data_IF_446301917255
#
_entry.id   IF_446301917255
#
_cell.length_a   1.000
_cell.length_b   1.000
_cell.length_c   1.000
_cell.angle_alpha   90.00
_cell.angle_beta   90.00
_cell.angle_gamma   90.00
#
_symmetry.space_group_name_H-M   'P 1'
#
loop_
_entity.id
_entity.type
_entity.pdbx_description
1 polymer ?
#
# COMPACT_ATOMS: atom_id res chain seq x y z
N UNK A 1 -39.62 -29.47 9.29
CA UNK A 1 -38.70 -30.45 8.92
C UNK A 1 -37.43 -29.20 7.55
N UNK A 2 -36.26 -29.72 7.89
CA UNK A 2 -35.48 -28.65 6.79
C UNK A 2 -35.82 -29.30 5.14
N UNK A 3 -36.19 -28.17 4.71
CA UNK A 3 -36.85 -28.33 3.22
C UNK A 3 -35.72 -29.13 1.92
N UNK A 4 -33.96 -28.51 2.33
CA UNK A 4 -32.90 -29.24 1.99
C UNK A 4 -32.22 -30.27 3.00
N UNK A 5 -31.76 -31.49 2.03
CA UNK A 5 -30.75 -32.40 2.66
C UNK A 5 -29.44 -31.88 2.33
N UNK A 6 -28.99 -31.66 4.04
CA UNK A 6 -27.21 -31.52 3.39
C UNK A 6 -26.60 -32.32 2.35
N UNK A 7 -27.07 -33.42 2.26
CA UNK A 7 -26.99 -33.89 0.65
C UNK A 7 -26.39 -33.39 -0.60
N UNK A 8 -27.87 -32.42 -0.66
CA UNK A 8 -27.45 -31.34 -2.05
C UNK A 8 -26.33 -29.88 -1.64
N UNK A 9 -25.93 -29.35 -0.73
CA UNK A 9 -25.24 -28.82 -0.53
C UNK A 9 -23.67 -29.44 0.21
N UNK A 10 -22.49 -29.55 -0.31
CA UNK A 10 -21.32 -29.36 0.27
C UNK A 10 -21.28 -28.43 1.18
N UNK A 11 -20.97 -28.92 2.66
CA UNK A 11 -20.85 -27.86 3.84
C UNK A 11 -19.08 -27.80 3.65
N UNK A 12 -19.19 -26.80 2.90
CA UNK A 12 -17.44 -26.32 2.86
C UNK A 12 -16.76 -26.10 4.16
N UNK A 13 -17.97 -25.30 5.58
CA UNK A 13 -17.33 -24.93 6.68
C UNK A 13 -18.60 -25.80 7.93
N UNK A 14 -18.00 -26.56 8.70
CA UNK A 14 -18.78 -27.66 9.46
C UNK A 14 -18.52 -27.41 10.87
N UNK A 15 -18.80 -26.11 12.05
CA UNK A 15 -17.88 -25.94 12.94
C UNK A 15 -18.61 -26.93 14.07
N UNK A 16 -18.01 -27.08 14.99
CA UNK A 16 -18.54 -27.93 16.52
C UNK A 16 -19.62 -27.19 17.46
N UNK A 17 -20.84 -27.30 17.21
CA UNK A 17 -22.01 -26.62 18.41
C UNK A 17 -20.66 -27.20 19.96
N UNK A 18 -20.70 -28.15 20.11
CA UNK A 18 -20.14 -28.16 21.50
C UNK A 18 -19.00 -27.50 21.56
N UNK A 19 -18.29 -26.92 20.96
CA UNK A 19 -17.31 -25.69 21.51
C UNK A 19 -17.91 -24.00 21.14
N UNK A 20 -19.31 -23.78 21.44
CA UNK A 20 -19.88 -22.65 21.10
C UNK A 20 -20.42 -21.74 22.35
N UNK A 21 -19.91 -21.39 23.26
CA UNK A 21 -20.86 -20.37 24.63
C UNK A 21 -20.93 -19.41 24.17
N UNK A 22 -21.95 -18.94 24.84
CA UNK A 22 -22.87 -17.67 25.08
C UNK A 22 -21.69 -16.35 25.07
N UNK A 23 -22.05 -15.33 24.51
CA UNK A 23 -23.09 -15.27 23.71
C UNK A 23 -22.25 -16.11 22.21
N UNK A 24 -23.28 -16.80 21.66
CA UNK A 24 -23.15 -17.68 20.52
C UNK A 24 -22.68 -17.35 18.98
N UNK A 25 -23.27 -15.96 19.26
CA UNK A 25 -22.90 -14.94 17.57
C UNK A 25 -21.31 -14.77 17.78
N UNK A 26 -20.98 -14.50 18.75
CA UNK A 26 -19.38 -13.98 18.96
C UNK A 26 -18.34 -15.27 18.96
N UNK A 27 -19.01 -16.58 19.58
CA UNK A 27 -18.30 -17.85 19.22
C UNK A 27 -18.34 -17.71 18.10
N UNK A 28 -19.29 -18.03 17.50
CA UNK A 28 -19.57 -18.57 15.99
C UNK A 28 -18.50 -17.57 15.26
N UNK A 29 -18.71 -16.33 15.32
CA UNK A 29 -17.66 -15.45 14.36
C UNK A 29 -16.25 -15.95 14.97
N UNK A 30 -16.04 -16.07 16.32
CA UNK A 30 -14.44 -16.23 16.41
C UNK A 30 -14.07 -18.02 16.23
N UNK A 31 -14.66 -18.55 15.70
CA UNK A 31 -14.75 -19.57 15.31
C UNK A 31 -14.47 -19.63 13.71
N UNK A 32 -15.29 -19.28 13.26
CA UNK A 32 -14.86 -18.41 11.79
C UNK A 32 -13.56 -17.87 11.50
N UNK A 33 -13.48 -17.03 12.25
CA UNK A 33 -11.93 -16.21 12.06
C UNK A 33 -10.81 -16.76 12.84
N UNK A 34 -11.05 -18.09 13.51
CA UNK A 34 -9.83 -19.22 13.87
C UNK A 34 -9.66 -19.94 12.35
N UNK A 35 -10.65 -20.48 11.75
CA UNK A 35 -10.91 -21.21 10.84
C UNK A 35 -9.92 -20.81 9.53
N UNK A 36 -10.68 -19.13 9.21
CA UNK A 36 -10.06 -18.93 8.68
C UNK A 36 -8.07 -18.39 8.43
N UNK A 37 -8.22 -18.13 9.59
CA UNK A 37 -6.42 -17.59 9.88
C UNK A 37 -5.49 -18.69 9.85
N UNK A 38 -5.85 -20.23 10.13
CA UNK A 38 -5.12 -21.08 10.36
C UNK A 38 -5.09 -21.54 8.88
N UNK A 39 -5.81 -21.19 8.14
CA UNK A 39 -5.48 -21.67 6.51
C UNK A 39 -6.58 -22.90 6.22
N UNK A 40 -7.34 -23.64 7.32
CA UNK A 40 -8.39 -24.55 7.23
C UNK A 40 -9.81 -24.17 5.99
N UNK A 41 -9.95 -22.86 6.06
CA UNK A 41 -10.61 -21.97 4.87
C UNK A 41 -9.68 -20.77 4.64
N UNK A 42 -9.28 -21.34 3.19
CA UNK A 42 -8.43 -20.87 2.29
C UNK A 42 -9.48 -20.19 1.74
N UNK A 43 -8.89 -18.24 0.81
CA UNK A 43 -9.40 -17.53 0.62
C UNK A 43 -9.93 -17.98 -0.48
N UNK A 44 -10.94 -17.31 -0.79
CA UNK A 44 -12.41 -17.57 -2.05
C UNK A 44 -13.07 -19.02 -1.82
N UNK A 45 -13.05 -19.41 -0.28
CA UNK A 45 -13.62 -20.63 -0.59
C UNK A 45 -15.20 -20.14 -0.32
N UNK A 46 -16.12 -20.93 -0.63
CA UNK A 46 -17.63 -20.82 -0.37
C UNK A 46 -18.43 -20.85 0.72
N UNK A 47 -18.29 -20.34 1.81
CA UNK A 47 -19.19 -20.69 2.60
C UNK A 47 -20.68 -20.92 2.60
N UNK A 48 -21.42 -22.46 3.99
CA UNK A 48 -22.38 -22.33 3.55
C UNK A 48 -23.52 -21.54 3.74
N UNK A 49 -24.53 -21.84 3.04
CA UNK A 49 -25.96 -20.63 3.31
C UNK A 49 -26.18 -20.27 4.78
N UNK A 50 -26.54 -19.04 5.32
CA UNK A 50 -26.43 -18.95 6.27
C UNK A 50 -27.89 -19.76 7.34
N UNK A 51 -28.86 -20.00 6.25
CA UNK A 51 -29.85 -20.53 6.63
C UNK A 51 -29.42 -22.16 6.87
N UNK A 52 -29.13 -23.08 5.96
CA UNK A 52 -28.28 -24.52 6.10
C UNK A 52 -27.58 -24.67 7.54
N UNK A 53 -26.20 -23.44 7.87
CA UNK A 53 -25.41 -23.39 8.82
C UNK A 53 -26.19 -23.12 10.23
N UNK A 54 -27.62 -22.77 10.29
CA UNK A 54 -28.25 -22.41 11.10
C UNK A 54 -29.16 -23.59 11.40
N UNK A 55 -29.76 -24.41 10.51
CA UNK A 55 -30.61 -25.50 10.72
C UNK A 55 -29.16 -26.55 11.09
N UNK A 56 -28.13 -26.69 10.87
CA UNK A 56 -26.55 -27.40 11.15
C UNK A 56 -26.34 -27.54 12.34
N UNK A 57 -26.22 -26.04 12.72
CA UNK A 57 -26.04 -25.94 14.32
C UNK A 57 -27.06 -25.94 15.63
N UNK A 58 -28.46 -26.77 14.99
CA UNK A 58 -29.33 -25.69 16.01
C UNK A 58 -29.56 -24.34 16.43
N UNK A 59 -29.24 -23.69 15.61
CA UNK A 59 -29.25 -22.31 16.10
C UNK A 59 -30.26 -21.31 15.57
N UNK A 60 -30.97 -20.54 15.94
CA UNK A 60 -31.45 -18.98 15.37
C UNK A 60 -30.48 -18.49 14.16
N UNK A 61 -31.53 -18.63 13.01
CA UNK A 61 -30.99 -17.62 11.81
C UNK A 61 -30.35 -16.16 12.24
N UNK A 62 -30.57 -15.58 12.99
CA UNK A 62 -30.68 -14.32 13.61
C UNK A 62 -28.80 -14.26 14.05
N UNK A 63 -28.87 -15.38 14.85
CA UNK A 63 -27.40 -15.85 15.24
C UNK A 63 -26.50 -15.54 14.50
N UNK A 64 -26.77 -16.60 13.29
CA UNK A 64 -25.53 -17.48 12.26
C UNK A 64 -25.75 -15.59 11.42
N UNK A 65 -26.73 -14.44 11.19
CA UNK A 65 -26.17 -13.67 10.36
C UNK A 65 -25.60 -12.73 10.90
N UNK A 66 -25.60 -12.60 12.22
CA UNK A 66 -25.22 -11.58 13.16
C UNK A 66 -23.65 -11.98 13.52
N UNK A 67 -23.20 -13.17 13.54
CA UNK A 67 -21.38 -14.32 13.25
C UNK A 67 -20.86 -13.71 11.57
N UNK A 68 -21.96 -13.73 11.19
CA UNK A 68 -21.38 -13.30 9.23
C UNK A 68 -21.12 -11.92 9.62
N UNK A 69 -21.68 -11.24 9.90
CA UNK A 69 -21.87 -9.46 9.95
C UNK A 69 -20.83 -9.36 10.73
N UNK A 70 -20.62 -9.45 11.58
CA UNK A 70 -19.56 -9.15 12.63
C UNK A 70 -17.56 -9.60 11.66
N UNK A 71 -17.91 -10.77 11.21
CA UNK A 71 -17.03 -11.61 10.23
C UNK A 71 -16.91 -10.83 8.90
N UNK A 72 -17.48 -9.94 8.16
CA UNK A 72 -18.13 -9.08 7.09
C UNK A 72 -17.07 -7.53 7.62
N UNK A 73 -17.81 -6.90 8.60
CA UNK A 73 -17.18 -5.85 9.36
C UNK A 73 -15.56 -6.05 9.82
N UNK A 74 -15.01 -7.22 9.86
CA UNK A 74 -13.75 -7.60 10.47
C UNK A 74 -12.87 -7.77 8.63
N UNK A 75 -13.58 -7.43 7.75
CA UNK A 75 -13.16 -7.94 6.62
C UNK A 75 -12.60 -9.59 6.10
N UNK A 76 -12.84 -10.45 6.90
CA UNK A 76 -13.09 -11.81 6.72
C UNK A 76 -13.24 -12.41 5.77
N UNK A 77 -14.52 -12.18 6.16
CA UNK A 77 -15.40 -12.74 4.63
C UNK A 77 -16.71 -11.40 3.64
N UNK A 78 -16.92 -11.97 2.72
CA UNK A 78 -17.59 -11.16 1.78
C UNK A 78 -18.73 -11.78 0.84
N UNK A 79 -19.61 -10.59 0.92
CA UNK A 79 -21.01 -11.28 0.46
C UNK A 79 -21.25 -10.84 -1.31
N UNK A 80 -20.98 -11.61 -1.97
CA UNK A 80 -21.83 -11.90 -3.73
C UNK A 80 -23.32 -11.87 -3.70
N UNK A 81 -23.63 -10.95 -4.45
CA UNK A 81 -25.22 -11.40 -4.49
C UNK A 81 -25.70 -12.24 -5.89
N UNK A 82 -26.68 -13.09 -5.41
CA UNK A 82 -26.80 -14.30 -6.09
C UNK A 82 -25.86 -15.50 -5.50
N UNK A 83 -24.36 -15.18 -5.36
CA UNK A 83 -23.23 -16.37 -5.09
C UNK A 83 -23.27 -17.04 -4.31
N UNK A 84 -23.53 -16.35 -3.15
CA UNK A 84 -23.08 -16.45 -1.85
C UNK A 84 -22.19 -15.59 -0.53
N UNK A 85 -21.93 -16.28 0.00
CA UNK A 85 -20.78 -16.00 1.35
C UNK A 85 -19.41 -16.29 0.90
N UNK A 86 -18.19 -15.43 0.87
CA UNK A 86 -16.68 -16.01 0.90
C UNK A 86 -15.67 -15.53 1.31
N UNK A 87 -14.65 -16.41 1.71
CA UNK A 87 -13.72 -16.00 2.35
C UNK A 87 -12.66 -15.30 1.80
N UNK A 88 -12.68 -13.74 2.40
CA UNK A 88 -11.66 -12.64 1.77
C UNK A 88 -10.45 -13.16 1.14
N UNK A 89 -10.13 -12.53 -0.03
CA UNK A 89 -8.67 -12.83 -0.52
C UNK A 89 -7.26 -12.35 0.44
N UNK A 90 -7.95 -11.30 1.25
CA UNK A 90 -7.24 -10.99 2.70
C UNK A 90 -7.31 -10.87 3.61
N UNK A 91 -8.05 -12.20 3.96
CA UNK A 91 -8.68 -12.24 5.52
C UNK A 91 -7.60 -12.71 6.48
N UNK A 92 -6.02 -12.94 5.90
CA UNK A 92 -4.78 -13.46 6.71
C UNK A 92 -4.25 -12.35 7.27
N UNK A 93 -4.22 -10.94 6.08
CA UNK A 93 -4.10 -9.49 6.48
C UNK A 93 -4.42 -8.97 7.14
N UNK A 94 -5.58 -8.69 7.46
CA UNK A 94 -6.57 -7.81 8.50
C UNK A 94 -6.32 -8.36 10.00
N UNK A 95 -5.29 -9.21 10.52
CA UNK A 95 -5.03 -9.35 11.84
C UNK A 95 -3.74 -9.15 12.35
N UNK A 96 -2.80 -8.56 11.38
CA UNK A 96 -1.69 -8.37 12.15
C UNK A 96 -1.27 -6.94 13.05
N UNK A 97 -2.54 -6.67 13.49
CA UNK A 97 -2.55 -5.88 14.70
C UNK A 97 -2.63 -6.60 16.43
N UNK A 98 -2.65 -8.03 16.39
CA UNK A 98 -2.69 -8.40 17.68
C UNK A 98 -2.22 -9.44 17.90
N UNK A 99 -0.87 -9.40 18.57
CA UNK A 99 0.00 -10.37 19.38
C UNK A 99 -0.67 -11.91 19.09
N UNK A 100 -0.25 -12.53 18.12
CA UNK A 100 -0.09 -14.13 18.00
C UNK A 100 1.43 -14.20 17.04
N UNK A 101 2.32 -15.13 17.86
CA UNK A 101 3.70 -15.54 17.85
C UNK A 101 3.27 -16.40 16.48
N UNK A 102 3.82 -15.15 15.52
CA UNK A 102 3.84 -15.60 13.68
C UNK A 102 4.26 -16.64 13.21
N UNK A 103 3.69 -17.60 13.18
CA UNK A 103 4.37 -18.70 12.33
C UNK A 103 4.31 -18.51 10.68
N UNK A 104 3.75 -17.44 10.29
CA UNK A 104 3.95 -17.26 8.87
C UNK A 104 4.83 -16.32 8.49
N UNK A 105 5.92 -16.33 7.57
CA UNK A 105 6.67 -15.66 7.18
C UNK A 105 5.64 -14.64 6.14
N UNK A 106 5.33 -13.23 6.18
CA UNK A 106 4.50 -12.87 5.20
C UNK A 106 5.67 -12.15 4.14
N UNK A 107 5.45 -12.75 3.24
CA UNK A 107 6.51 -11.69 1.89
C UNK A 107 5.60 -10.70 0.84
N UNK A 108 4.54 -10.35 1.03
CA UNK A 108 3.39 -9.42 0.81
C UNK A 108 4.17 -8.12 0.75
N UNK A 109 4.55 -7.76 2.30
CA UNK A 109 4.33 -6.56 2.67
C UNK A 109 6.06 -6.07 3.23
N UNK A 110 6.48 -5.65 2.87
CA UNK A 110 8.10 -4.78 3.40
C UNK A 110 7.50 -3.69 4.40
N UNK A 111 8.20 -4.41 5.60
CA UNK A 111 8.30 -3.43 6.92
C UNK A 111 9.68 -3.17 7.58
N UNK A 112 9.82 -2.17 7.86
CA UNK A 112 10.91 -2.04 8.73
C UNK A 112 11.16 -2.38 10.16
N UNK A 113 12.48 -2.46 10.60
CA UNK A 113 12.37 -3.26 11.77
C UNK A 113 11.74 -2.78 13.11
N UNK A 114 11.23 -3.73 13.72
CA UNK A 114 10.16 -3.49 14.83
C UNK A 114 11.22 -2.51 15.89
N UNK A 115 12.28 -2.80 16.07
CA UNK A 115 13.22 -2.05 16.95
C UNK A 115 13.80 -0.56 16.92
N UNK A 116 13.32 -0.12 15.44
CA UNK A 116 12.99 1.40 15.21
C UNK A 116 11.66 1.80 15.56
N UNK A 117 10.78 1.00 15.51
CA UNK A 117 9.26 1.74 16.84
C UNK A 117 9.64 1.91 18.33
N UNK A 118 10.42 1.07 18.68
CA UNK A 118 10.78 1.36 19.94
C UNK A 118 11.46 2.90 20.05
N UNK A 119 12.30 2.98 19.48
CA UNK A 119 13.44 4.28 19.50
C UNK A 119 12.76 5.21 19.42
N UNK A 120 11.73 5.25 18.52
CA UNK A 120 10.52 6.13 17.52
C UNK A 120 9.53 6.23 19.11
N UNK A 121 9.17 5.89 19.67
CA UNK A 121 7.95 5.46 20.88
C UNK A 121 8.72 6.47 22.28
N UNK A 122 10.03 6.52 21.95
CA UNK A 122 10.93 7.08 23.36
C UNK A 122 10.88 8.51 22.94
N UNK A 123 11.32 8.58 21.57
CA UNK A 123 11.71 9.60 21.12
C UNK A 123 10.25 10.77 21.60
N UNK A 124 8.67 9.94 20.89
CA UNK A 124 7.66 10.49 21.02
C UNK A 124 7.43 11.23 22.33
N UNK A 125 7.68 10.28 23.44
CA UNK A 125 7.42 10.25 24.68
C UNK A 125 8.51 11.41 25.16
N UNK A 126 9.35 11.88 25.15
CA UNK A 126 10.14 12.63 25.23
C UNK A 126 9.84 14.08 24.80
N UNK A 127 9.33 14.18 23.68
CA UNK A 127 8.97 14.94 22.78
C UNK A 127 7.41 15.55 23.27
N UNK A 128 6.56 14.60 24.13
CA UNK A 128 5.14 14.77 24.60
C UNK A 128 5.44 15.18 26.01
N UNK A 129 6.38 15.36 26.84
CA UNK A 129 7.17 15.55 27.88
C UNK A 129 7.35 17.27 28.13
N UNK A 130 7.96 17.62 26.79
CA UNK A 130 8.21 18.91 26.65
C UNK A 130 7.12 20.23 26.87
N UNK A 131 7.62 21.29 27.33
CA UNK A 131 6.44 22.13 27.42
C UNK A 131 5.49 22.93 26.42
N UNK A 132 6.38 22.97 25.32
CA UNK A 132 5.69 23.25 24.09
C UNK A 132 4.71 21.81 23.39
N UNK A 133 4.61 20.82 23.93
CA UNK A 133 4.01 19.34 23.56
C UNK A 133 2.46 19.92 23.32
N UNK A 134 1.66 20.75 24.03
CA UNK A 134 0.45 21.21 23.32
C UNK A 134 0.84 22.24 21.80
N UNK A 135 1.39 22.44 21.60
CA UNK A 135 1.73 23.30 20.16
C UNK A 135 1.78 22.35 18.96
N UNK A 136 1.75 20.86 19.20
CA UNK A 136 1.97 19.87 18.75
C UNK A 136 0.60 19.68 17.94
N UNK A 137 -0.31 19.85 18.57
CA UNK A 137 -2.09 19.33 18.49
C UNK A 137 -2.52 20.68 17.97
N UNK A 138 -2.29 21.87 18.14
CA UNK A 138 -2.88 23.17 16.82
C UNK A 138 -2.09 23.18 15.68
N UNK A 139 -3.08 23.95 15.02
CA UNK A 139 -2.78 23.95 13.48
C UNK A 139 -1.37 24.57 13.62
N UNK A 140 -0.83 24.11 12.98
CA UNK A 140 0.63 24.45 12.06
C UNK A 140 0.58 26.12 11.65
N UNK A 141 1.75 26.69 12.06
CA UNK A 141 2.21 28.28 11.74
C UNK A 141 3.23 27.92 10.62
N UNK A 142 2.93 28.77 9.65
CA UNK A 142 4.19 28.96 8.39
C UNK A 142 5.89 29.08 9.02
N UNK A 143 5.92 28.97 10.51
CA UNK A 143 7.07 29.44 10.99
C UNK A 143 7.51 27.85 11.07
N UNK A 144 6.20 26.82 11.67
CA UNK A 144 6.48 25.71 11.93
C UNK A 144 6.96 25.14 10.59
N UNK A 145 5.82 25.13 9.41
CA UNK A 145 5.81 24.11 8.77
C UNK A 145 7.53 24.61 7.42
N UNK A 146 7.85 25.53 7.63
CA UNK A 146 9.40 26.19 7.55
C UNK A 146 10.77 25.49 7.87
N UNK A 147 10.28 24.89 9.36
CA UNK A 147 10.94 24.49 10.11
C UNK A 147 10.82 23.10 9.66
N UNK A 148 10.01 22.52 9.51
CA UNK A 148 9.97 20.56 8.96
C UNK A 148 10.48 21.01 7.34
N UNK A 149 10.69 21.91 6.75
CA UNK A 149 10.80 21.66 5.50
C UNK A 149 12.56 22.01 5.70
N UNK A 150 12.92 23.10 6.41
CA UNK A 150 14.45 22.68 6.45
C UNK A 150 14.97 21.38 6.85
N UNK A 151 14.24 20.44 7.75
CA UNK A 151 14.72 19.49 8.37
C UNK A 151 14.91 18.26 7.56
N UNK A 152 13.10 18.63 7.01
CA UNK A 152 13.29 17.44 5.78
C UNK A 152 14.97 17.72 4.41
N UNK A 153 14.99 19.11 4.31
CA UNK A 153 15.92 19.11 3.29
C UNK A 153 17.58 19.23 3.13
N UNK A 154 17.47 18.84 4.74
CA UNK A 154 18.88 18.56 5.41
C UNK A 154 19.27 16.64 5.66
N UNK A 155 17.90 16.39 6.07
CA UNK A 155 17.74 14.81 5.52
C UNK A 155 17.87 14.60 4.02
N UNK A 156 17.53 15.13 2.93
CA UNK A 156 17.58 14.70 1.58
C UNK A 156 18.94 14.48 1.11
N UNK A 157 19.74 15.48 1.59
CA UNK A 157 21.47 15.59 1.25
C UNK A 157 21.87 14.25 1.29
N UNK A 158 21.26 13.12 2.51
CA UNK A 158 22.13 12.01 2.65
C UNK A 158 21.76 11.52 1.37
N UNK A 159 20.67 11.14 0.24
CA UNK A 159 20.48 11.09 -0.48
C UNK A 159 21.11 11.42 -1.46
N UNK A 160 22.17 12.54 -1.78
CA UNK A 160 21.85 13.10 -3.08
C UNK A 160 21.60 14.08 -3.63
N UNK A 161 20.53 14.70 -2.81
CA UNK A 161 19.22 15.36 -3.18
C UNK A 161 19.57 17.00 -2.55
N UNK A 162 19.49 17.89 -2.97
CA UNK A 162 19.40 19.24 -3.07
C UNK A 162 18.14 19.78 -2.90
N UNK A 163 17.77 19.95 -1.80
CA UNK A 163 16.54 20.76 -1.92
C UNK A 163 16.17 22.12 -1.29
N UNK A 164 15.17 23.16 -1.65
CA UNK A 164 15.14 23.91 -0.80
C UNK A 164 13.44 23.82 -0.15
N UNK A 165 13.34 24.72 1.20
CA UNK A 165 12.47 24.20 2.00
C UNK A 165 11.27 25.37 0.75
N UNK A 166 11.54 26.07 -0.28
CA UNK A 166 10.45 26.71 -0.62
C UNK A 166 10.09 25.54 -2.15
N UNK A 167 10.66 24.37 -2.50
CA UNK A 167 10.06 23.71 -3.55
C UNK A 167 10.01 21.96 -2.66
N UNK A 168 9.38 22.21 -1.28
CA UNK A 168 9.70 20.92 -0.56
C UNK A 168 8.32 20.56 0.15
N UNK A 169 7.20 19.93 0.06
CA UNK A 169 6.42 19.58 0.45
C UNK A 169 6.04 18.65 1.47
N UNK A 170 5.77 18.55 2.82
CA UNK A 170 5.21 17.12 3.63
C UNK A 170 3.93 17.02 3.28
N UNK A 171 3.69 15.75 3.26
CA UNK A 171 2.83 14.99 3.04
C UNK A 171 2.48 13.98 4.04
N UNK A 172 1.31 13.35 4.00
CA UNK A 172 0.90 12.33 4.77
C UNK A 172 1.01 10.76 4.29
N UNK A 173 2.73 10.70 4.00
CA UNK A 173 3.16 9.48 3.19
C UNK A 173 3.08 9.66 1.71
N UNK A 174 3.53 8.80 0.72
CA UNK A 174 4.20 8.74 -0.04
C UNK A 174 2.60 8.68 -0.91
N UNK A 175 1.50 7.81 -0.61
CA UNK A 175 0.57 8.06 -0.92
C UNK A 175 -0.69 8.96 -1.29
N UNK A 176 -0.50 10.22 -0.37
CA UNK A 176 -0.79 10.78 -0.48
C UNK A 176 -0.32 12.02 -1.25
N UNK A 177 1.09 11.99 -1.53
CA UNK A 177 1.69 12.88 -2.00
C UNK A 177 1.56 12.50 -3.78
N UNK A 178 1.45 10.58 -3.97
CA UNK A 178 1.03 10.85 -5.47
C UNK A 178 -0.66 11.40 -5.66
N UNK A 179 -1.32 11.13 -4.54
CA UNK A 179 -2.54 11.67 -5.28
C UNK A 179 -2.56 13.07 -5.58
N UNK A 180 -1.50 14.29 -4.69
CA UNK A 180 -1.59 15.06 -4.79
C UNK A 180 -1.18 15.29 -6.08
N UNK A 181 0.30 14.85 -6.64
CA UNK A 181 0.94 14.99 -7.53
C UNK A 181 -0.23 14.77 -9.13
N UNK A 182 -0.78 13.84 -9.56
CA UNK A 182 -1.36 13.24 -10.06
C UNK A 182 -2.75 14.21 -10.28
N UNK A 183 -3.28 14.85 -8.97
CA UNK A 183 -4.08 15.36 -9.49
C UNK A 183 -3.93 17.15 -9.87
N UNK A 184 -2.52 17.38 -9.30
CA UNK A 184 -2.23 19.03 -9.95
C UNK A 184 -1.78 18.86 -11.18
N UNK A 185 -0.66 18.06 -11.09
CA UNK A 185 -0.56 17.81 -12.91
C UNK A 185 -0.90 16.94 -13.91
N UNK A 186 -2.15 16.21 -13.73
CA UNK A 186 -2.24 15.45 -14.82
C UNK A 186 -4.17 15.77 -15.13
N UNK A 187 -4.58 15.13 -15.78
CA UNK A 187 -6.05 15.01 -16.42
C UNK A 187 -6.30 14.11 -16.47
N UNK A 188 -7.68 13.57 -16.25
CA UNK A 188 -8.51 12.38 -17.13
C UNK A 188 -8.39 11.69 -18.21
N UNK A 189 -7.61 10.87 -18.64
CA UNK A 189 -6.91 10.58 -19.90
C UNK A 189 -5.61 10.71 -20.24
N UNK A 190 -4.87 11.53 -19.51
CA UNK A 190 -3.43 11.72 -19.65
C UNK A 190 -2.86 10.22 -19.62
N UNK A 191 -1.49 10.25 -20.43
CA UNK A 191 -0.83 8.75 -19.99
C UNK A 191 0.40 9.03 -19.70
N UNK A 192 0.80 8.25 -18.75
CA UNK A 192 2.25 8.37 -17.98
C UNK A 192 2.79 6.65 -18.28
N UNK A 193 3.66 6.54 -18.46
CA UNK A 193 4.65 5.45 -18.79
C UNK A 193 5.19 4.91 -17.07
N UNK A 194 5.31 3.54 -17.45
CA UNK A 194 5.66 2.52 -15.72
C UNK A 194 5.95 1.37 -16.87
N UNK A 195 7.32 0.87 -15.92
CA UNK A 195 7.30 -0.36 -15.65
C UNK A 195 6.22 -1.13 -16.25
N UNK A 196 6.98 -2.28 -16.47
CA UNK A 196 5.97 -3.55 -16.82
C UNK A 196 5.34 -4.00 -15.39
N UNK A 197 5.96 -4.33 -14.46
CA UNK A 197 5.53 -4.67 -13.54
C UNK A 197 5.69 -2.77 -12.40
N UNK A 198 4.73 -2.35 -11.93
CA UNK A 198 4.85 -1.36 -11.01
C UNK A 198 4.35 -1.43 -9.85
N UNK A 199 3.80 -0.28 -8.78
CA UNK A 199 3.78 0.00 -7.67
C UNK A 199 1.87 -0.16 -7.53
N UNK A 200 1.26 -1.14 -7.19
CA UNK A 200 0.16 -1.64 -7.25
C UNK A 200 -0.93 -0.88 -6.77
N UNK A 201 -0.44 0.47 -5.36
CA UNK A 201 -1.64 1.33 -5.20
C UNK A 201 -1.40 2.19 -5.99
N UNK A 202 -0.54 2.72 -6.97
CA UNK A 202 0.21 3.59 -7.80
C UNK A 202 -0.82 3.06 -8.97
N UNK A 203 -1.24 2.12 -9.38
CA UNK A 203 -1.95 0.68 -10.41
C UNK A 203 -3.51 1.90 -10.28
N UNK A 204 -3.84 1.36 -8.94
CA UNK A 204 -5.44 1.96 -8.28
C UNK A 204 -5.69 3.10 -8.31
N UNK A 205 -4.73 4.28 -8.12
CA UNK A 205 -4.48 5.35 -7.98
C UNK A 205 -4.58 6.01 -9.53
N UNK A 206 -4.09 5.48 -9.99
CA UNK A 206 -3.89 5.89 -11.71
C UNK A 206 -4.94 5.76 -12.10
N UNK A 207 -5.78 4.44 -12.17
CA UNK A 207 -7.44 4.37 -12.26
C UNK A 207 -8.36 4.78 -11.39
N UNK A 208 -8.53 5.34 -10.70
CA UNK A 208 -9.37 6.40 -9.83
C UNK A 208 -9.74 7.43 -10.48
N UNK A 209 -8.32 8.06 -11.13
CA UNK A 209 -8.28 9.75 -11.72
C UNK A 209 -8.44 9.14 -12.89
N UNK A 210 -8.78 8.40 -13.61
CA UNK A 210 -8.72 7.71 -15.37
C UNK A 210 -7.17 7.86 -15.75
N UNK A 211 -6.50 8.31 -15.07
CA UNK A 211 -5.16 7.95 -16.04
C UNK A 211 -4.50 6.84 -16.36
N UNK A 212 -4.40 7.23 -17.72
CA UNK A 212 -3.81 5.85 -18.47
C UNK A 212 -2.27 5.27 -18.19
N UNK A 213 -1.97 3.97 -17.41
CA UNK A 213 -0.50 4.19 -17.41
C UNK A 213 -0.36 3.15 -18.86
N UNK A 214 0.80 3.21 -19.53
CA UNK A 214 1.66 2.64 -20.32
C UNK A 214 2.41 1.81 -20.20
N UNK A 215 2.44 0.41 -19.95
CA UNK A 215 3.59 -0.40 -19.65
C UNK A 215 4.30 -0.51 -20.97
N UNK A 216 5.89 -0.10 -20.38
CA UNK A 216 6.92 0.18 -21.78
C UNK A 216 7.68 -1.16 -21.01
N UNK A 217 8.57 -1.39 -22.47
CA UNK A 217 9.27 -2.96 -22.27
C UNK A 217 10.68 -2.23 -21.45
N UNK A 218 11.38 -3.22 -20.45
CA UNK A 218 12.60 -3.33 -19.94
C UNK A 218 12.72 -4.78 -19.85
N UNK A 219 14.38 -4.13 -19.26
CA UNK A 219 15.45 -5.59 -19.26
C UNK A 219 15.96 -6.02 -17.65
N UNK A 220 16.68 -6.36 -17.26
CA UNK A 220 17.85 -6.80 -16.27
C UNK A 220 17.70 -5.16 -15.40
N UNK A 221 17.61 -4.25 -16.58
CA UNK A 221 18.76 -2.73 -15.67
C UNK A 221 17.07 -1.60 -15.57
N UNK A 222 15.84 -2.64 -16.08
CA UNK A 222 14.64 -1.81 -16.40
C UNK A 222 14.32 -0.97 -17.57
N UNK A 223 13.57 -0.18 -17.32
CA UNK A 223 12.93 0.12 -18.58
C UNK A 223 13.83 0.69 -20.07
N UNK A 224 13.41 0.57 -21.07
CA UNK A 224 14.38 0.28 -22.67
C UNK A 224 13.78 2.42 -22.63
N UNK A 225 15.35 2.79 -23.03
CA UNK A 225 15.17 4.19 -23.41
C UNK A 225 14.11 4.11 -25.04
N UNK A 226 14.47 3.39 -25.77
CA UNK A 226 14.54 3.34 -26.90
C UNK A 226 12.91 2.85 -26.97
N UNK A 227 12.71 2.27 -26.26
CA UNK A 227 10.85 1.51 -26.26
C UNK A 227 9.99 2.55 -25.72
N UNK A 228 10.71 3.57 -24.74
CA UNK A 228 9.88 4.69 -24.28
C UNK A 228 9.62 5.73 -25.41
N UNK A 229 10.96 6.11 -26.24
CA UNK A 229 10.92 7.13 -27.13
C UNK A 229 9.53 6.37 -28.17
N UNK A 230 9.44 5.37 -28.80
CA UNK A 230 9.12 4.83 -29.82
C UNK A 230 8.05 4.96 -29.39
N UNK A 231 7.24 4.56 -27.84
CA UNK A 231 6.03 4.34 -27.20
C UNK A 231 5.34 5.91 -27.30
N UNK A 232 5.90 7.25 -26.61
CA UNK A 232 6.10 8.61 -27.14
C UNK A 232 5.11 9.09 -28.12
N UNK A 233 6.13 8.39 -29.38
CA UNK A 233 6.26 9.31 -30.51
C UNK A 233 4.34 8.73 -31.01
N UNK A 234 3.87 7.43 -30.76
CA UNK A 234 2.67 7.04 -31.13
C UNK A 234 1.47 7.45 -30.44
N UNK A 235 1.53 7.65 -29.10
CA UNK A 235 0.65 8.06 -28.20
C UNK A 235 0.95 9.37 -27.35
N UNK A 236 2.13 10.28 -27.15
CA UNK A 236 2.05 11.46 -26.51
C UNK A 236 1.93 10.94 -25.31
N UNK A 237 3.07 10.40 -24.49
CA UNK A 237 3.03 9.80 -22.91
C UNK A 237 3.46 11.44 -22.42
N UNK A 238 2.57 12.29 -21.34
CA UNK A 238 2.97 13.22 -20.81
C UNK A 238 3.72 13.21 -19.74
N UNK A 239 3.67 11.75 -18.58
CA UNK A 239 4.80 11.47 -17.54
C UNK A 239 4.88 10.46 -17.09
N UNK A 240 6.18 9.81 -16.69
CA UNK A 240 6.62 9.12 -16.51
C UNK A 240 6.58 8.46 -15.06
N UNK A 241 6.21 7.10 -14.45
CA UNK A 241 6.79 7.14 -12.95
C UNK A 241 7.51 5.79 -12.93
N UNK A 242 8.55 5.97 -12.36
CA UNK A 242 9.85 5.00 -11.92
C UNK A 242 10.33 5.26 -10.10
N UNK A 243 10.80 3.85 -10.06
CA UNK A 243 11.11 3.58 -8.97
C UNK A 243 12.65 3.32 -9.00
N UNK A 244 13.88 3.98 -9.25
CA UNK A 244 14.76 3.57 -9.95
C UNK A 244 15.81 3.09 -8.85
N UNK A 245 16.16 3.11 -7.39
CA UNK A 245 16.78 2.54 -6.74
C UNK A 245 16.23 1.36 -6.24
N UNK A 246 14.92 0.98 -6.39
CA UNK A 246 14.65 -0.33 -6.14
C UNK A 246 13.34 -0.58 -6.23
N UNK A 247 13.37 -0.95 -7.86
CA UNK A 247 11.35 -1.24 -7.83
C UNK A 247 10.27 -2.15 -7.82
N UNK A 248 9.34 -1.96 -7.42
CA UNK A 248 8.48 -2.60 -6.66
C UNK A 248 7.60 -2.83 -7.65
N UNK A 249 7.39 -4.04 -7.91
CA UNK A 249 7.89 -5.38 -7.35
C UNK A 249 8.97 -6.33 -7.25
N UNK A 250 9.57 -5.54 -8.87
CA UNK A 250 10.79 -6.56 -9.19
C UNK A 250 12.12 -6.60 -8.58
N UNK A 251 12.63 -5.40 -7.47
CA UNK A 251 13.79 -5.04 -6.96
C UNK A 251 14.85 -4.49 -7.69
N UNK A 252 14.71 -4.24 -9.01
CA UNK A 252 15.55 -4.17 -9.75
C UNK A 252 16.23 -2.61 -9.39
N UNK A 253 17.49 -2.12 -9.68
CA UNK A 253 18.40 -0.86 -9.40
C UNK A 253 18.88 -0.61 -10.60
N UNK A 254 18.27 0.77 -11.13
CA UNK A 254 18.11 1.12 -12.39
C UNK A 254 19.68 1.88 -12.02
N UNK A 255 20.51 0.95 -13.07
CA UNK A 255 22.25 1.64 -13.28
C UNK A 255 22.39 3.40 -13.27
N UNK A 256 23.04 3.40 -13.46
CA UNK A 256 23.41 5.33 -13.60
C UNK A 256 23.63 5.45 -14.85
N UNK A 257 23.90 4.86 -15.74
CA UNK A 257 24.01 5.02 -17.38
C UNK A 257 22.43 4.98 -18.03
N UNK A 258 22.02 3.93 -17.55
CA UNK A 258 20.16 4.21 -17.66
C UNK A 258 18.93 4.71 -17.03
N UNK A 259 19.73 5.31 -15.93
CA UNK A 259 19.13 7.00 -15.59
C UNK A 259 19.33 7.84 -16.35
N UNK A 260 20.30 8.24 -16.94
CA UNK A 260 21.26 9.07 -18.11
C UNK A 260 20.33 8.92 -19.39
N UNK A 261 19.91 7.71 -20.05
CA UNK A 261 19.66 7.55 -20.99
C UNK A 261 17.94 7.91 -21.06
N UNK A 262 17.45 7.68 -20.26
CA UNK A 262 15.95 7.93 -19.81
C UNK A 262 15.93 9.08 -19.53
N UNK A 263 16.29 10.09 -19.06
CA UNK A 263 16.65 10.91 -18.24
C UNK A 263 17.06 12.44 -20.17
N UNK A 264 17.53 11.56 -20.83
CA UNK A 264 17.96 12.20 -22.27
C UNK A 264 16.32 12.18 -22.82
N UNK A 265 15.67 11.29 -23.23
CA UNK A 265 14.42 10.57 -23.58
C UNK A 265 13.42 11.75 -23.04
N UNK A 266 12.98 11.78 -21.54
CA UNK A 266 12.35 12.53 -21.03
C UNK A 266 12.88 14.50 -21.33
N UNK A 267 14.01 14.58 -21.02
CA UNK A 267 14.27 15.89 -21.81
C UNK A 267 13.96 16.42 -22.74
N UNK A 268 14.34 15.61 -23.56
CA UNK A 268 13.54 15.70 -25.32
C UNK A 268 12.45 16.11 -25.79
N UNK A 269 12.15 15.14 -25.17
CA UNK A 269 10.48 14.85 -24.95
C UNK A 269 9.26 15.78 -24.51
N UNK A 270 9.55 16.51 -23.34
CA UNK A 270 9.54 17.24 -21.92
C UNK A 270 8.40 16.10 -21.55
N UNK A 271 8.92 15.04 -21.31
CA UNK A 271 7.99 14.04 -20.30
C UNK A 271 8.30 14.06 -18.80
N UNK A 272 7.57 14.37 -18.02
CA UNK A 272 7.70 14.81 -16.47
C UNK A 272 7.85 13.32 -15.68
N UNK A 273 8.88 13.34 -14.96
CA UNK A 273 9.18 12.71 -14.33
C UNK A 273 8.48 12.57 -12.68
N UNK A 274 7.78 11.05 -12.44
CA UNK A 274 7.10 11.16 -10.97
C UNK A 274 8.84 10.53 -10.25
N UNK A 275 9.77 10.04 -9.37
CA UNK A 275 10.41 9.67 -8.86
C UNK A 275 10.17 8.92 -7.57
N UNK A 276 9.66 7.89 -7.35
CA UNK A 276 8.99 7.40 -6.07
C UNK A 276 10.47 7.00 -5.81
N UNK A 277 10.95 7.11 -4.10
CA UNK A 277 11.90 6.72 -3.75
C UNK A 277 11.88 5.83 -2.50
N UNK A 278 11.07 5.47 -2.23
CA UNK A 278 10.64 5.02 -0.86
C UNK A 278 11.41 3.91 -0.43
N UNK A 279 12.61 3.29 -1.55
CA UNK A 279 13.38 2.39 -0.77
C UNK A 279 14.98 2.93 -1.64
N UNK A 280 15.30 4.73 -1.43
CA UNK A 280 16.40 4.63 -2.11
C UNK A 280 17.82 4.83 -0.77
N UNK A 281 17.02 4.23 0.63
CA UNK A 281 18.12 4.06 1.78
C UNK A 281 18.89 2.61 1.68
N UNK A 282 18.14 1.52 0.59
CA UNK A 282 18.70 0.32 0.28
C UNK A 282 19.61 -0.01 -0.92
N UNK A 283 19.70 1.58 -1.51
CA UNK A 283 20.39 1.64 -2.91
C UNK A 283 22.00 1.34 -2.39
N UNK A 284 22.53 0.08 -2.31
CA UNK A 284 24.22 0.04 -2.62
C UNK A 284 24.55 0.48 -3.38
N UNK A 285 25.52 1.74 -3.70
CA UNK A 285 26.06 2.25 -4.38
C UNK A 285 25.94 4.07 -4.95
N UNK A 286 24.93 4.45 -4.74
CA UNK A 286 25.10 5.94 -4.61
C UNK A 286 25.07 6.42 -6.14
N UNK A 287 24.07 6.05 -6.95
CA UNK A 287 23.51 6.69 -7.89
C UNK A 287 22.66 7.58 -7.27
N UNK A 288 22.87 8.63 -7.64
CA UNK A 288 21.93 10.03 -7.51
C UNK A 288 20.78 9.90 -8.28
N UNK A 289 19.42 10.43 -7.47
CA UNK A 289 18.25 10.39 -7.86
C UNK A 289 18.15 10.61 -8.82
N UNK A 290 17.58 10.59 -10.59
CA UNK A 290 16.97 11.01 -11.48
C UNK A 290 16.99 12.36 -11.34
N UNK A 291 16.09 12.74 -10.32
CA UNK A 291 15.30 14.08 -10.03
C UNK A 291 16.90 15.47 -10.40
N UNK A 292 18.17 14.63 -10.18
CA UNK A 292 18.90 15.81 -10.26
C UNK A 292 19.36 15.97 -11.65
N UNK A 293 19.00 14.87 -12.25
CA UNK A 293 19.51 14.85 -13.95
C UNK A 293 18.10 16.22 -14.57
N UNK A 294 17.08 15.93 -13.73
CA UNK A 294 15.65 16.62 -14.46
C UNK A 294 15.29 17.83 -13.26
N UNK A 295 16.16 18.77 -12.68
CA UNK A 295 15.92 19.40 -11.92
C UNK A 295 14.17 20.86 -12.06
N UNK A 296 13.46 20.77 -13.07
CA UNK A 296 12.65 21.20 -13.84
C UNK A 296 12.04 20.50 -14.24
N UNK A 297 11.74 19.37 -14.33
CA UNK A 297 11.16 18.36 -14.89
C UNK A 297 10.79 16.87 -14.23
N UNK A 298 10.90 17.27 -13.23
CA UNK A 298 10.96 16.18 -12.05
C UNK A 298 10.18 16.14 -10.88
N UNK A 299 9.33 15.24 -9.94
CA UNK A 299 8.67 15.31 -8.68
C UNK A 299 9.10 13.95 -7.94
N UNK A 300 10.04 14.41 -6.99
CA UNK A 300 10.80 13.40 -5.80
C UNK A 300 9.86 12.61 -4.90
N UNK A 301 9.77 12.28 -4.40
CA UNK A 301 8.64 11.25 -3.35
C UNK A 301 9.60 10.16 -2.61
N UNK A 302 9.94 10.65 -1.64
CA UNK A 302 10.55 10.30 -0.17
C UNK A 302 10.37 9.78 1.00
N UNK A 303 9.92 9.19 1.50
CA UNK A 303 9.01 8.42 2.45
C UNK A 303 9.37 7.92 4.20
N UNK A 304 9.27 8.19 4.92
CA UNK A 304 9.62 7.67 6.21
C UNK A 304 9.22 6.02 6.85
N UNK A 305 8.37 5.87 6.13
CA UNK A 305 7.73 4.51 6.19
C UNK A 305 8.53 3.18 6.01
N UNK A 306 9.47 3.33 5.41
CA UNK A 306 10.00 1.74 4.85
C UNK A 306 11.64 2.03 5.74
N UNK A 307 11.77 3.21 6.01
CA UNK A 307 12.97 3.36 6.57
C UNK A 307 13.06 3.75 8.25
N UNK A 308 11.96 4.09 8.48
CA UNK A 308 11.36 4.14 9.99
C UNK A 308 10.20 3.50 10.62
N UNK A 309 9.46 4.04 10.59
CA UNK A 309 7.97 3.99 11.04
C UNK A 309 6.63 4.25 9.66
N UNK A 310 5.83 3.52 9.38
CA UNK A 310 5.11 3.69 8.55
C UNK A 310 4.22 4.59 9.48
N UNK A 311 3.96 3.78 10.70
CA UNK A 311 2.41 4.82 11.15
C UNK A 311 2.88 6.48 11.70
N UNK A 312 3.94 7.15 11.53
CA UNK A 312 4.52 8.20 11.23
C UNK A 312 3.88 9.27 10.10
N UNK A 313 3.15 8.37 9.33
CA UNK A 313 2.74 9.18 7.69
C UNK A 313 3.55 10.01 6.88
N UNK A 314 4.59 10.28 7.14
CA UNK A 314 5.62 11.33 6.83
C UNK A 314 6.22 11.00 5.13
N UNK A 315 6.07 12.02 4.09
CA UNK A 315 6.71 11.99 3.32
C UNK A 315 6.94 13.40 2.67
N UNK A 316 7.97 13.33 1.65
CA UNK A 316 8.68 14.50 0.98
C UNK A 316 8.32 14.92 -0.41
#
# INVERSE_FOLDING_TARGET
>A
MPINSFDDYPMTWSPARAGLHPPLYRALAAQLERDILSGRLPPHTKLPPQRELADYLDLNLSTVTRAFRLCTDKGLVYAVIGRGTFVSPNAALSNTTGDTKKSLIELGSIHPYDSLSEILADTAREILRGRDAARLFTLGSAQDEDRHARTACRWLTRFSLAAEPTNLLLTAGTQSALAIVLTALFDAGDRIAVDRYTYANFISLAKQLNIRLIPIEGDVDGMLPDALAQQHQQINIKGIYLMPSCANPTGIVMPEERRRDIAAVLRKHNILLIEDDAYGFTARGNAAPMTVLLPRQSVYLHSLSKLTCPGLRVAY
#
